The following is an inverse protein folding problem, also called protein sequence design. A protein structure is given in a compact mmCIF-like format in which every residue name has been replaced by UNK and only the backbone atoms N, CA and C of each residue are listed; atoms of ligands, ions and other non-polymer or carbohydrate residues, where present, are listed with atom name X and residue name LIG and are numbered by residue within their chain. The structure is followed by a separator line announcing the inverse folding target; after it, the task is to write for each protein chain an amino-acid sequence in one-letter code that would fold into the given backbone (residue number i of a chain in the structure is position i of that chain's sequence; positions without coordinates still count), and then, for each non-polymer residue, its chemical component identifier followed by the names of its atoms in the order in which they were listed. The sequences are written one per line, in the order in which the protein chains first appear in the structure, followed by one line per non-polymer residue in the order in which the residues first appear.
data_IF_583690861466
#
_entry.id   IF_583690861466
#
_cell.length_a   1.000
_cell.length_b   1.000
_cell.length_c   1.000
_cell.angle_alpha   90.00
_cell.angle_beta   90.00
_cell.angle_gamma   90.00
#
_symmetry.space_group_name_H-M   'P 1'
#
loop_
_entity.id
_entity.type
_entity.pdbx_description
1 polymer ?
#
# COMPACT_ATOMS: atom_id res chain seq x y z
N UNK A 1 -8.60 62.85 -25.21
CA UNK A 1 -8.31 63.18 -26.57
C UNK A 1 -9.78 62.52 -26.94
N UNK A 2 -10.61 62.45 -26.88
CA UNK A 2 -11.85 61.95 -27.48
C UNK A 2 -12.16 62.10 -29.13
N UNK A 3 -11.98 61.30 -29.57
CA UNK A 3 -11.83 61.00 -31.42
C UNK A 3 -13.01 60.57 -31.90
N UNK A 4 -13.90 61.50 -31.76
CA UNK A 4 -15.36 61.87 -32.27
C UNK A 4 -15.27 61.75 -33.83
N UNK A 5 -15.44 60.76 -34.32
CA UNK A 5 -15.36 60.39 -35.91
C UNK A 5 -16.64 61.02 -36.11
N UNK A 6 -17.47 62.20 -36.13
CA UNK A 6 -19.04 62.03 -36.55
C UNK A 6 -18.69 62.55 -38.02
N UNK A 7 -19.57 61.58 -38.81
CA UNK A 7 -20.39 61.67 -40.19
C UNK A 7 -19.58 61.59 -41.33
N UNK A 8 -18.55 60.95 -41.26
CA UNK A 8 -18.10 60.57 -43.20
C UNK A 8 -19.11 59.73 -43.39
N UNK A 9 -20.01 59.61 -44.67
CA UNK A 9 -20.56 58.69 -45.33
C UNK A 9 -19.41 57.52 -45.79
N UNK A 10 -18.10 58.19 -46.54
CA UNK A 10 -17.20 57.91 -47.32
C UNK A 10 -16.39 56.62 -46.22
N UNK A 11 -16.25 56.90 -44.98
CA UNK A 11 -15.61 55.83 -43.68
C UNK A 11 -16.54 54.99 -43.83
N UNK A 12 -17.54 54.90 -43.63
CA UNK A 12 -18.78 54.42 -43.28
C UNK A 12 -18.99 52.71 -44.72
N UNK A 13 -18.76 53.48 -45.62
CA UNK A 13 -18.71 52.58 -46.90
C UNK A 13 -17.77 51.85 -47.03
N UNK A 14 -16.31 52.32 -46.84
CA UNK A 14 -15.25 51.72 -46.89
C UNK A 14 -14.94 51.10 -45.54
N UNK A 15 -15.67 51.11 -44.35
CA UNK A 15 -15.59 50.07 -43.28
C UNK A 15 -16.85 48.86 -43.45
N UNK A 16 -17.20 49.46 -43.94
CA UNK A 16 -18.82 48.11 -44.35
C UNK A 16 -18.31 47.43 -45.75
N UNK A 17 -16.90 47.44 -46.88
CA UNK A 17 -16.09 47.00 -47.80
C UNK A 17 -15.84 46.62 -47.28
N UNK A 18 -14.73 46.66 -46.15
CA UNK A 18 -13.50 45.71 -45.47
C UNK A 18 -14.55 44.57 -44.69
N UNK A 19 -15.55 44.93 -43.73
CA UNK A 19 -16.61 44.35 -43.31
C UNK A 19 -16.81 43.25 -43.80
N UNK A 20 -16.97 43.35 -45.44
CA UNK A 20 -17.90 42.86 -46.46
C UNK A 20 -16.45 41.63 -46.72
N UNK A 21 -16.06 41.80 -46.97
CA UNK A 21 -14.73 40.87 -47.28
C UNK A 21 -14.20 40.15 -46.21
N UNK A 22 -13.90 40.55 -45.08
CA UNK A 22 -13.80 39.55 -43.95
C UNK A 22 -15.15 38.55 -43.62
N UNK A 23 -16.11 39.06 -43.66
CA UNK A 23 -17.57 38.00 -43.93
C UNK A 23 -16.74 36.65 -44.94
N UNK A 24 -16.82 37.65 -45.93
CA UNK A 24 -16.60 36.76 -47.31
C UNK A 24 -15.59 35.77 -47.14
N UNK A 25 -14.31 35.80 -46.64
CA UNK A 25 -13.05 35.23 -45.97
C UNK A 25 -13.49 34.46 -45.23
N UNK A 26 -14.30 34.85 -43.97
CA UNK A 26 -14.77 33.62 -42.58
C UNK A 26 -16.13 32.74 -43.33
N UNK A 27 -16.80 33.24 -44.13
CA UNK A 27 -17.76 32.15 -44.76
C UNK A 27 -17.23 31.09 -45.95
N UNK A 28 -15.77 31.53 -46.77
CA UNK A 28 -15.13 30.77 -47.37
C UNK A 28 -14.25 29.54 -46.67
N UNK A 29 -13.66 29.82 -45.71
CA UNK A 29 -13.25 29.08 -44.55
C UNK A 29 -13.50 28.34 -44.03
N UNK A 30 -15.35 28.55 -43.28
CA UNK A 30 -16.37 27.73 -42.63
C UNK A 30 -16.84 26.56 -43.96
N UNK A 31 -16.84 26.92 -45.01
CA UNK A 31 -17.55 26.05 -46.30
C UNK A 31 -16.37 25.24 -46.41
N UNK A 32 -14.91 25.75 -46.54
CA UNK A 32 -13.85 24.29 -46.63
C UNK A 32 -13.58 23.74 -45.80
N UNK A 33 -13.63 24.35 -44.23
CA UNK A 33 -14.12 23.57 -42.84
C UNK A 33 -15.07 22.63 -42.71
N UNK A 34 -16.11 22.56 -43.30
CA UNK A 34 -17.64 21.55 -43.27
C UNK A 34 -16.88 20.71 -44.55
N UNK A 35 -16.83 21.18 -45.89
CA UNK A 35 -16.41 19.84 -47.11
C UNK A 35 -15.33 19.01 -46.60
N UNK A 36 -14.13 19.63 -45.67
CA UNK A 36 -13.17 18.53 -45.44
C UNK A 36 -14.00 17.73 -43.96
N UNK A 37 -14.93 18.17 -43.05
CA UNK A 37 -15.75 17.36 -41.90
C UNK A 37 -16.24 15.98 -42.64
N UNK A 38 -16.91 16.43 -43.44
CA UNK A 38 -17.83 15.18 -44.95
C UNK A 38 -16.56 14.66 -45.81
N UNK A 39 -15.67 14.98 -45.81
CA UNK A 39 -14.77 14.08 -46.31
C UNK A 39 -14.98 14.03 -47.61
N UNK A 40 -15.58 15.21 -48.20
CA UNK A 40 -15.67 15.13 -49.75
C UNK A 40 -14.40 15.62 -50.38
N UNK A 41 -13.76 17.02 -49.62
CA UNK A 41 -12.41 17.80 -50.52
C UNK A 41 -11.04 17.28 -49.23
N UNK A 42 -10.24 17.06 -49.80
CA UNK A 42 -9.01 16.65 -48.94
C UNK A 42 -8.22 17.83 -49.16
N UNK A 43 -8.53 18.45 -47.79
CA UNK A 43 -7.82 20.02 -47.13
C UNK A 43 -6.19 20.16 -47.52
N UNK A 44 -5.29 18.42 -47.29
CA UNK A 44 -4.57 18.57 -47.15
C UNK A 44 -3.60 18.81 -48.42
N UNK A 45 -4.18 17.72 -49.41
CA UNK A 45 -3.99 17.78 -50.95
C UNK A 45 -3.82 19.81 -51.23
N UNK A 46 -5.07 20.25 -50.67
CA UNK A 46 -5.59 21.88 -51.54
C UNK A 46 -4.18 23.07 -50.32
N UNK A 47 -3.89 22.49 -49.46
CA UNK A 47 -2.86 23.40 -48.60
C UNK A 47 -1.81 23.53 -49.44
N UNK A 48 -1.40 22.07 -49.36
CA UNK A 48 0.17 21.76 -50.28
C UNK A 48 0.15 22.46 -51.53
N UNK A 49 -0.43 22.49 -52.61
CA UNK A 49 -0.70 22.76 -53.82
C UNK A 49 -1.19 24.64 -53.52
N UNK A 50 -1.56 25.41 -52.80
CA UNK A 50 -1.79 26.34 -52.67
C UNK A 50 -0.77 27.03 -51.69
N UNK A 51 -0.12 26.32 -50.71
CA UNK A 51 1.11 26.94 -50.36
C UNK A 51 2.27 27.09 -50.69
N UNK A 52 2.98 26.00 -51.63
CA UNK A 52 3.46 25.94 -52.81
C UNK A 52 3.73 27.32 -53.67
N UNK A 53 2.52 27.10 -54.19
CA UNK A 53 2.06 28.45 -55.07
C UNK A 53 2.14 30.44 -54.58
N UNK A 54 2.20 30.33 -53.08
CA UNK A 54 2.53 31.48 -51.99
C UNK A 54 3.46 31.34 -51.80
N UNK A 55 4.58 30.52 -51.38
CA UNK A 55 5.59 30.33 -50.74
C UNK A 55 6.68 30.26 -51.59
N UNK A 56 6.94 30.64 -52.56
CA UNK A 56 7.27 30.97 -53.76
C UNK A 56 7.79 32.47 -53.96
N UNK A 57 6.91 33.77 -52.91
CA UNK A 57 7.25 34.66 -52.93
C UNK A 57 7.34 35.67 -51.64
N UNK A 58 7.55 34.82 -50.33
CA UNK A 58 7.82 35.52 -49.15
C UNK A 58 8.82 34.87 -47.91
N UNK A 59 10.16 34.89 -48.09
CA UNK A 59 10.96 35.07 -47.03
C UNK A 59 11.72 34.17 -46.68
N UNK A 60 12.39 33.35 -46.61
CA UNK A 60 13.34 32.23 -45.57
C UNK A 60 12.67 32.19 -44.45
N UNK A 61 12.48 31.28 -44.59
CA UNK A 61 11.92 30.60 -42.96
C UNK A 61 13.11 30.24 -42.52
N UNK A 62 14.04 31.07 -41.84
CA UNK A 62 14.68 30.06 -40.75
C UNK A 62 13.99 28.86 -40.01
N UNK A 63 14.29 27.46 -40.14
CA UNK A 63 14.41 26.48 -39.84
C UNK A 63 14.72 26.67 -38.17
N UNK A 64 14.26 25.89 -37.10
CA UNK A 64 14.37 26.52 -35.77
C UNK A 64 15.84 25.44 -35.21
N UNK A 65 16.19 26.24 -34.84
CA UNK A 65 16.91 25.67 -33.23
C UNK A 65 16.81 24.38 -32.34
N UNK A 66 15.82 23.76 -32.44
CA UNK A 66 15.33 22.79 -31.93
C UNK A 66 15.60 21.21 -31.19
N UNK A 67 17.06 20.99 -31.51
CA UNK A 67 17.59 20.03 -31.70
C UNK A 67 18.37 19.46 -29.70
N UNK A 68 18.61 20.43 -29.15
CA UNK A 68 19.11 20.16 -27.74
C UNK A 68 18.07 20.61 -27.05
N UNK A 69 17.25 20.88 -26.89
CA UNK A 69 16.10 20.74 -25.86
C UNK A 69 15.60 19.10 -25.94
N UNK A 70 15.36 19.02 -26.86
CA UNK A 70 15.04 17.19 -26.67
C UNK A 70 15.71 16.08 -26.77
N UNK A 71 16.74 16.22 -26.40
CA UNK A 71 18.23 15.30 -26.05
C UNK A 71 17.80 15.36 -24.67
N UNK A 72 18.02 16.52 -24.12
CA UNK A 72 17.82 17.21 -22.34
C UNK A 72 16.77 16.40 -22.03
N UNK A 73 15.35 16.72 -22.83
CA UNK A 73 13.72 16.29 -22.34
C UNK A 73 13.93 14.81 -22.07
N UNK A 74 14.65 14.08 -23.15
CA UNK A 74 14.49 12.19 -23.61
C UNK A 74 15.55 11.97 -22.46
N UNK A 75 16.82 12.85 -22.13
CA UNK A 75 17.45 12.29 -20.76
C UNK A 75 17.10 12.64 -19.42
N UNK A 76 16.40 13.25 -19.12
CA UNK A 76 15.27 13.40 -17.67
C UNK A 76 14.21 12.44 -17.86
N UNK A 77 13.34 12.30 -18.82
CA UNK A 77 12.51 10.81 -19.10
C UNK A 77 13.04 9.68 -18.53
N UNK A 78 14.52 9.07 -19.42
CA UNK A 78 15.21 8.21 -19.10
C UNK A 78 15.74 7.91 -17.68
N UNK A 79 16.13 9.02 -17.17
CA UNK A 79 16.91 9.10 -15.27
C UNK A 79 15.10 8.50 -14.74
N UNK A 80 13.89 9.65 -14.88
CA UNK A 80 12.80 9.37 -14.25
C UNK A 80 11.88 8.37 -13.89
N UNK A 81 12.04 7.35 -15.69
CA UNK A 81 12.07 5.88 -15.84
C UNK A 81 12.30 4.51 -14.99
N UNK A 82 14.21 5.28 -14.92
CA UNK A 82 14.79 4.40 -14.09
C UNK A 82 14.70 4.75 -12.74
N UNK A 83 14.65 5.66 -12.07
CA UNK A 83 14.13 6.28 -10.92
C UNK A 83 12.78 5.33 -10.26
N UNK A 84 11.75 5.41 -11.19
CA UNK A 84 10.44 5.18 -10.88
C UNK A 84 10.54 3.35 -10.85
N UNK A 85 11.28 2.89 -11.73
CA UNK A 85 11.51 1.49 -11.58
C UNK A 85 12.16 0.53 -10.62
N UNK A 86 13.32 1.73 -10.07
CA UNK A 86 13.52 1.33 -8.36
C UNK A 86 13.04 1.84 -7.86
N UNK A 87 12.39 2.69 -7.72
CA UNK A 87 11.18 3.00 -6.36
C UNK A 87 9.93 2.05 -6.59
N UNK A 88 9.58 1.44 -7.47
CA UNK A 88 8.68 0.40 -7.74
C UNK A 88 9.49 -0.96 -6.64
N UNK A 89 10.49 -1.23 -7.53
CA UNK A 89 11.35 -2.65 -6.99
C UNK A 89 10.99 -2.43 -5.64
N UNK A 90 11.86 -1.48 -4.46
CA UNK A 90 11.81 -0.84 -3.37
C UNK A 90 10.43 -1.12 -2.34
N UNK A 91 9.24 -0.25 -3.05
CA UNK A 91 8.60 -0.74 -3.08
C UNK A 91 8.01 -2.27 -2.73
N UNK A 92 7.85 -3.08 -4.02
CA UNK A 92 7.56 -4.47 -4.06
C UNK A 92 8.43 -5.07 -2.84
N UNK A 93 9.78 -4.68 -2.86
CA UNK A 93 10.68 -5.90 -1.70
C UNK A 93 9.77 -5.29 0.00
N UNK A 94 9.75 -4.01 0.47
CA UNK A 94 9.11 -3.26 1.69
C UNK A 94 7.86 -4.19 1.62
N UNK A 95 6.68 -4.20 1.01
CA UNK A 95 5.59 -5.03 0.78
C UNK A 95 5.97 -6.64 0.96
N UNK A 96 6.93 -7.38 0.47
CA UNK A 96 7.19 -8.71 1.11
C UNK A 96 7.42 -8.75 1.69
N UNK A 97 8.74 -8.32 2.22
CA UNK A 97 9.26 -8.04 3.80
C UNK A 97 7.90 -7.69 5.01
N UNK A 98 7.04 -6.72 4.86
CA UNK A 98 5.85 -6.48 6.17
C UNK A 98 5.01 -7.38 5.83
N UNK A 99 4.62 -8.37 4.50
CA UNK A 99 3.80 -9.23 4.37
C UNK A 99 4.33 -10.73 5.34
N UNK A 100 5.49 -10.85 5.20
CA UNK A 100 6.78 -11.80 6.34
C UNK A 100 6.26 -11.45 7.85
N UNK A 101 6.31 -10.36 8.01
CA UNK A 101 6.57 -9.64 9.33
C UNK A 101 5.57 -9.65 9.80
N UNK A 102 3.96 -9.95 9.32
CA UNK A 102 2.80 -9.57 9.58
C UNK A 102 2.72 -11.22 9.91
N UNK A 103 3.11 -11.94 9.58
CA UNK A 103 2.83 -13.28 9.61
C UNK A 103 2.93 -13.99 10.75
N UNK A 104 4.65 -13.31 10.86
CA UNK A 104 5.84 -14.28 11.96
C UNK A 104 5.33 -13.53 13.34
N UNK A 105 4.35 -12.23 13.19
CA UNK A 105 3.59 -11.19 14.34
C UNK A 105 2.27 -12.46 14.93
N UNK A 106 1.59 -13.07 13.60
CA UNK A 106 0.00 -13.83 14.05
C UNK A 106 0.92 -15.01 14.46
N UNK A 107 1.68 -15.62 14.21
CA UNK A 107 2.47 -16.95 14.95
C UNK A 107 2.35 -16.76 15.91
N UNK A 108 3.64 -15.60 16.41
CA UNK A 108 3.66 -15.37 17.92
C UNK A 108 2.77 -15.29 18.62
N UNK A 109 1.60 -14.16 18.27
CA UNK A 109 0.54 -13.71 18.51
C UNK A 109 -0.15 -15.17 19.08
N UNK A 110 -1.10 -16.27 18.33
CA UNK A 110 -1.32 -17.56 18.68
C UNK A 110 -0.25 -18.34 19.71
N UNK A 111 0.86 -18.24 19.19
CA UNK A 111 1.47 -18.84 20.75
C UNK A 111 1.58 -18.90 21.92
N UNK A 112 1.57 -17.08 22.03
CA UNK A 112 0.97 -16.28 23.15
C UNK A 112 -0.18 -16.20 23.75
N UNK A 113 -1.21 -16.34 23.11
CA UNK A 113 -2.97 -16.74 23.05
C UNK A 113 -2.72 -18.34 23.96
N UNK A 114 -2.50 -18.91 23.82
CA UNK A 114 -2.08 -20.69 23.66
C UNK A 114 -1.00 -20.58 25.26
N UNK A 115 -0.38 -20.20 25.57
CA UNK A 115 0.86 -20.09 26.45
C UNK A 115 -0.26 -19.36 27.73
N UNK A 116 -0.73 -18.21 27.71
CA UNK A 116 -1.65 -17.27 28.11
C UNK A 116 -2.73 -18.22 28.80
N UNK A 117 -3.74 -19.20 27.71
CA UNK A 117 -4.42 -19.79 27.99
C UNK A 117 -4.56 -21.41 29.39
N UNK A 118 -2.48 -21.60 28.83
CA UNK A 118 -2.28 -22.97 29.68
C UNK A 118 -2.31 -22.12 30.79
N UNK A 119 -1.36 -21.16 30.98
CA UNK A 119 -1.16 -20.42 32.28
C UNK A 119 -2.57 -20.26 33.23
N UNK A 120 -3.22 -20.10 32.72
CA UNK A 120 -4.84 -19.63 33.20
C UNK A 120 -5.05 -20.68 34.00
N UNK A 121 -5.37 -21.68 32.83
CA UNK A 121 -5.65 -23.36 33.44
C UNK A 121 -5.18 -23.64 34.36
N UNK A 122 -4.19 -23.75 34.37
CA UNK A 122 -2.93 -23.71 35.32
C UNK A 122 -2.83 -23.24 36.74
N UNK A 123 -3.81 -21.94 36.57
CA UNK A 123 -3.70 -21.05 37.87
C UNK A 123 -4.95 -21.15 38.57
N UNK A 124 -6.01 -21.56 37.07
CA UNK A 124 -7.57 -22.33 37.96
C UNK A 124 -7.16 -23.67 38.96
N UNK A 125 -6.66 -24.51 38.60
CA UNK A 125 -6.29 -25.95 38.89
C UNK A 125 -5.49 -25.78 40.55
N UNK A 126 -4.30 -24.41 40.21
CA UNK A 126 -3.50 -24.52 41.36
C UNK A 126 -4.48 -23.58 42.68
N UNK A 127 -5.42 -22.96 42.06
CA UNK A 127 -6.29 -21.91 43.13
C UNK A 127 -7.34 -23.09 43.93
N UNK A 128 -7.56 -24.02 43.11
CA UNK A 128 -8.64 -24.95 43.39
C UNK A 128 -7.68 -26.18 44.79
N UNK A 129 -6.87 -26.59 44.23
CA UNK A 129 -5.90 -27.46 45.53
C UNK A 129 -5.68 -26.10 46.30
N UNK A 130 -5.51 -25.08 46.44
CA UNK A 130 -4.86 -24.33 46.95
C UNK A 130 -6.00 -24.08 48.38
N UNK A 131 -7.35 -24.20 48.15
CA UNK A 131 -8.35 -24.29 48.99
C UNK A 131 -8.55 -25.62 49.29
N UNK A 132 -8.07 -26.70 49.40
CA UNK A 132 -8.57 -28.21 49.57
C UNK A 132 -7.48 -28.49 50.79
N UNK A 133 -8.27 -29.25 51.82
CA UNK A 133 -7.76 -29.46 52.88
C UNK A 133 -5.96 -30.41 52.51
N UNK A 134 -5.15 -30.41 52.94
CA UNK A 134 -4.05 -31.09 52.36
C UNK A 134 -4.00 -32.65 52.61
N UNK A 135 -4.60 -33.03 53.52
CA UNK A 135 -5.28 -34.56 53.58
C UNK A 135 -6.02 -35.05 52.29
N UNK A 136 -6.87 -34.63 51.66
CA UNK A 136 -7.68 -34.91 50.95
C UNK A 136 -6.83 -34.59 49.30
N UNK A 137 -6.30 -33.20 49.57
CA UNK A 137 -5.33 -33.26 48.40
C UNK A 137 -4.63 -34.30 47.97
N UNK A 138 -3.60 -34.31 49.26
CA UNK A 138 -2.84 -35.48 49.17
C UNK A 138 -3.37 -37.11 48.51
N UNK A 139 -4.28 -37.48 49.05
CA UNK A 139 -5.47 -38.69 48.56
C UNK A 139 -5.70 -38.67 47.06
N UNK A 140 -5.70 -37.22 46.67
CA UNK A 140 -6.00 -37.35 44.99
C UNK A 140 -4.93 -37.56 44.38
N UNK A 141 -4.08 -36.87 45.01
CA UNK A 141 -2.78 -36.37 44.42
C UNK A 141 -1.56 -37.92 43.84
N UNK A 142 -1.90 -38.90 44.88
CA UNK A 142 -1.08 -40.12 44.99
C UNK A 142 -2.17 -40.99 43.96
N UNK A 143 -3.09 -40.68 43.66
CA UNK A 143 -4.01 -41.56 42.39
C UNK A 143 -4.00 -40.77 40.85
N UNK A 144 -3.51 -39.92 41.00
CA UNK A 144 -2.58 -39.47 39.33
C UNK A 144 -1.21 -39.83 39.04
N UNK A 145 -1.36 -39.91 37.78
CA UNK A 145 0.19 -40.31 37.03
C UNK A 145 1.24 -39.06 37.77
N UNK A 146 2.40 -39.24 37.93
CA UNK A 146 3.16 -38.91 38.24
C UNK A 146 3.49 -37.18 37.42
N UNK A 147 3.20 -37.62 36.45
CA UNK A 147 3.29 -36.05 35.42
C UNK A 147 2.50 -34.95 35.78
N UNK A 148 0.89 -35.47 35.77
CA UNK A 148 -0.44 -34.85 36.10
C UNK A 148 0.02 -34.57 37.76
N UNK A 149 0.42 -35.19 38.85
CA UNK A 149 0.66 -34.03 39.94
C UNK A 149 1.95 -33.35 40.23
N UNK A 150 3.03 -33.13 39.12
CA UNK A 150 4.19 -32.74 38.86
C UNK A 150 3.70 -31.39 38.77
N UNK A 151 2.53 -31.18 37.76
CA UNK A 151 1.81 -30.06 37.46
C UNK A 151 1.13 -28.97 37.86
N UNK A 152 0.64 -29.97 38.78
CA UNK A 152 -0.40 -29.52 40.05
C UNK A 152 0.48 -28.64 41.26
N UNK A 153 1.03 -29.66 41.33
CA UNK A 153 2.54 -29.17 42.62
C UNK A 153 2.29 -28.16 42.04
N UNK A 154 3.16 -27.79 40.60
CA UNK A 154 4.08 -26.73 40.23
C UNK A 154 3.18 -25.59 40.32
N UNK A 155 1.99 -25.49 40.45
CA UNK A 155 0.51 -24.53 40.22
C UNK A 155 0.46 -24.21 41.75
N UNK A 156 0.37 -24.92 42.66
CA UNK A 156 0.68 -24.07 43.53
C UNK A 156 1.33 -23.61 44.61
N UNK A 157 1.03 -22.45 45.80
CA UNK A 157 2.65 -21.76 46.11
C UNK A 157 3.59 -22.78 47.00
N UNK A 158 4.27 -22.92 47.96
CA UNK A 158 5.59 -23.60 48.03
C UNK A 158 4.58 -24.24 49.29
N UNK A 159 4.08 -23.38 49.88
CA UNK A 159 3.75 -23.96 51.34
C UNK A 159 2.79 -24.69 51.55
N UNK A 160 1.52 -24.61 50.95
CA UNK A 160 0.33 -25.61 50.70
C UNK A 160 1.36 -26.92 50.07
N UNK A 161 2.05 -27.20 48.75
CA UNK A 161 2.66 -27.74 48.26
C UNK A 161 3.43 -28.82 49.03
N UNK A 162 4.20 -28.32 50.23
CA UNK A 162 5.39 -29.00 51.40
C UNK A 162 3.74 -29.51 52.14
N UNK A 163 2.86 -29.19 52.20
CA UNK A 163 1.87 -29.39 53.35
C UNK A 163 0.87 -30.60 52.92
N UNK A 164 0.87 -30.61 51.48
CA UNK A 164 0.32 -31.39 50.76
C UNK A 164 1.49 -32.78 51.06
N UNK A 165 2.50 -32.78 50.48
CA UNK A 165 3.66 -33.80 50.05
C UNK A 165 3.80 -34.26 51.67
N UNK A 166 4.19 -33.37 52.57
CA UNK A 166 3.76 -34.08 53.90
C UNK A 166 2.63 -34.77 54.77
N UNK A 167 1.61 -35.07 53.55
CA UNK A 167 0.33 -36.04 54.32
C UNK A 167 0.09 -37.35 53.40
N UNK A 168 1.42 -37.16 52.20
CA UNK A 168 1.22 -38.23 51.37
C UNK A 168 2.33 -39.40 52.04
N UNK A 169 2.38 -40.32 51.31
CA UNK A 169 3.48 -42.09 51.31
C UNK A 169 4.75 -41.14 51.29
N UNK A 170 5.23 -41.09 52.01
CA UNK A 170 6.98 -41.23 52.11
C UNK A 170 7.62 -41.33 50.49
N UNK A 171 7.05 -42.42 49.93
CA UNK A 171 7.87 -43.27 48.44
C UNK A 171 7.31 -42.52 47.41
N UNK A 172 5.82 -42.44 47.68
CA UNK A 172 5.20 -41.02 46.69
C UNK A 172 6.05 -40.06 46.85
N UNK A 173 6.16 -38.97 48.07
CA UNK A 173 6.27 -37.96 47.88
C UNK A 173 7.45 -37.55 47.44
N UNK A 174 8.56 -38.33 47.98
CA UNK A 174 9.81 -38.57 47.57
C UNK A 174 10.33 -38.76 45.78
N UNK A 175 9.42 -39.29 45.18
CA UNK A 175 9.11 -39.61 43.31
C UNK A 175 8.71 -38.36 43.16
N UNK A 176 7.75 -37.64 43.77
CA UNK A 176 7.40 -36.21 42.85
C UNK A 176 8.30 -35.34 43.33
N UNK A 177 8.93 -34.88 44.53
CA UNK A 177 9.82 -34.31 45.23
C UNK A 177 11.28 -34.45 44.06
N UNK A 178 11.79 -35.53 43.42
CA UNK A 178 12.53 -35.85 42.40
C UNK A 178 12.21 -35.68 41.30
N UNK A 179 10.72 -35.50 41.24
CA UNK A 179 10.13 -34.86 39.57
C UNK A 179 10.22 -33.43 39.27
N UNK A 180 10.11 -33.31 40.57
CA UNK A 180 9.75 -31.28 40.60
C UNK A 180 11.54 -30.89 40.09
N UNK A 181 12.52 -31.28 40.87
CA UNK A 181 13.66 -31.48 40.98
C UNK A 181 13.93 -31.54 39.16
N UNK A 182 13.25 -31.87 38.37
CA UNK A 182 13.74 -32.34 37.04
C UNK A 182 12.47 -32.28 36.12
N UNK A 183 11.59 -31.14 36.10
CA UNK A 183 10.68 -31.51 35.13
C UNK A 183 10.29 -32.03 33.97
N UNK A 184 11.35 -32.34 33.05
CA UNK A 184 11.65 -32.78 31.62
C UNK A 184 12.39 -33.92 31.84
N UNK A 185 12.44 -34.89 32.73
CA UNK A 185 12.92 -36.22 32.80
C UNK A 185 12.11 -37.25 32.57
N UNK A 186 11.02 -37.35 32.07
CA UNK A 186 10.01 -38.44 31.44
C UNK A 186 9.83 -38.55 30.25
N UNK A 187 10.37 -38.89 29.63
CA UNK A 187 10.22 -39.74 28.40
C UNK A 187 11.65 -40.42 28.38
#
# INVERSE_FOLDING_TARGET
MAITWRQNRWVRFFLWGVVVVIILALLLGLALLLLGYLNIIDLDALKETWLQRLGSGSGEEEAPEEPDELVLLERELAELKRENTTLRGEVAEKSREMLELLQELEEVRAKLRELEEEREKRGQIGAVYEKMRPQEAAAILERLSEGEAVEILLALNPEQAGRILAQMDPSKAAALTRALNNPKGGE
#
